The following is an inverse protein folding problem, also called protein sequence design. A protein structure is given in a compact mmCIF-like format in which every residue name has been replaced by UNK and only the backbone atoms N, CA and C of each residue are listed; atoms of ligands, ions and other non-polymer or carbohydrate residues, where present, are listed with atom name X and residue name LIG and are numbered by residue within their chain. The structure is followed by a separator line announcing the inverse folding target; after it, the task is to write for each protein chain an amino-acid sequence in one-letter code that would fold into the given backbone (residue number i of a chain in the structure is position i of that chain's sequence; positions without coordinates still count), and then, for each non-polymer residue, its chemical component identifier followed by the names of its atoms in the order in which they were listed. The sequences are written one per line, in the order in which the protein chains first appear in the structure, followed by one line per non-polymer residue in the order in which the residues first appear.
data_IF_769377829795
#
_entry.id   IF_769377829795
#
_cell.length_a   1.000
_cell.length_b   1.000
_cell.length_c   1.000
_cell.angle_alpha   90.00
_cell.angle_beta   90.00
_cell.angle_gamma   90.00
#
_symmetry.space_group_name_H-M   'P 1'
#
loop_
_entity.id
_entity.type
_entity.pdbx_description
1 polymer ?
#
# COMPACT_ATOMS: atom_id res chain seq x y z
N UNK A 1 24.49 55.19 2.24
CA UNK A 1 24.24 54.38 3.57
C UNK A 1 23.33 54.01 3.71
N UNK A 2 22.59 53.29 2.98
CA UNK A 2 20.96 53.44 3.23
C UNK A 2 20.70 51.81 4.34
N UNK A 3 20.22 52.16 5.58
CA UNK A 3 20.09 51.07 6.28
C UNK A 3 18.73 50.25 5.70
N UNK A 4 18.61 49.29 5.54
CA UNK A 4 17.69 48.48 5.02
C UNK A 4 17.28 47.54 6.32
N UNK A 5 16.16 47.98 6.87
CA UNK A 5 15.41 47.64 8.25
C UNK A 5 14.48 46.18 7.56
N UNK A 6 15.17 45.08 7.73
CA UNK A 6 14.26 43.94 7.60
C UNK A 6 13.51 43.64 8.71
N UNK A 7 11.98 44.45 8.59
CA UNK A 7 11.10 44.00 9.95
C UNK A 7 10.91 42.66 9.52
N UNK A 8 11.07 41.69 9.83
CA UNK A 8 11.19 39.94 10.56
C UNK A 8 9.42 40.45 10.86
N UNK A 9 9.03 39.42 9.62
CA UNK A 9 7.37 39.51 10.72
C UNK A 9 7.43 38.72 11.44
N UNK A 10 7.86 38.17 12.90
CA UNK A 10 7.06 37.34 13.48
C UNK A 10 5.83 37.10 13.79
N UNK A 11 5.13 36.71 13.37
CA UNK A 11 3.59 35.92 13.68
C UNK A 11 3.91 36.30 15.25
N UNK A 12 3.66 36.44 15.97
CA UNK A 12 2.96 36.23 17.03
C UNK A 12 2.17 34.69 17.39
N UNK A 13 2.39 33.85 17.26
CA UNK A 13 1.91 32.72 17.96
C UNK A 13 1.49 32.56 19.01
N UNK A 14 -0.27 33.21 19.32
CA UNK A 14 -0.84 33.68 20.28
C UNK A 14 -1.27 31.91 20.37
N UNK A 15 -0.50 31.25 21.67
CA UNK A 15 -0.92 29.66 21.80
C UNK A 15 -2.50 29.91 21.97
N UNK A 16 -3.20 28.75 21.14
CA UNK A 16 -4.45 28.59 21.39
C UNK A 16 -4.93 28.57 22.75
N UNK A 17 -5.74 29.51 23.51
CA UNK A 17 -6.50 30.01 24.64
C UNK A 17 -7.98 29.07 24.89
N UNK A 18 -7.91 28.55 23.65
CA UNK A 18 -9.37 27.37 23.75
C UNK A 18 -9.01 26.10 22.89
N UNK A 19 -9.35 25.24 23.98
CA UNK A 19 -9.34 23.76 23.75
C UNK A 19 -10.66 23.13 23.40
N UNK A 20 -11.25 22.30 22.66
CA UNK A 20 -12.23 21.73 22.23
C UNK A 20 -12.27 20.60 23.90
N UNK A 21 -13.65 21.09 24.73
CA UNK A 21 -14.08 20.03 25.67
C UNK A 21 -13.63 18.40 25.72
N UNK A 22 -13.76 17.97 26.80
CA UNK A 22 -13.83 16.04 26.36
C UNK A 22 -14.55 15.75 25.86
N UNK A 23 -13.76 14.83 24.37
CA UNK A 23 -14.71 14.13 23.50
C UNK A 23 -14.33 12.97 24.12
N UNK A 24 -15.66 11.74 23.45
CA UNK A 24 -15.03 10.59 23.64
C UNK A 24 -15.85 9.52 22.74
N UNK A 25 -14.99 8.63 22.50
CA UNK A 25 -15.12 7.36 21.44
C UNK A 25 -15.06 6.51 22.09
N UNK A 26 -15.74 4.99 22.04
CA UNK A 26 -15.88 3.99 22.00
C UNK A 26 -15.68 3.03 21.19
N UNK A 27 -14.28 1.67 21.52
CA UNK A 27 -13.85 1.24 20.39
C UNK A 27 -14.23 -0.35 20.76
N UNK A 28 -14.76 -0.68 19.51
CA UNK A 28 -15.49 -2.10 19.70
C UNK A 28 -14.87 -3.04 17.99
N UNK A 29 -14.47 -4.47 18.87
CA UNK A 29 -14.45 -5.09 17.53
C UNK A 29 -15.01 -6.81 17.49
N UNK A 30 -15.44 -7.00 16.99
CA UNK A 30 -16.70 -8.26 17.62
C UNK A 30 -17.45 -8.04 18.85
N UNK A 31 -17.02 -8.81 19.79
CA UNK A 31 -17.04 -8.87 20.95
C UNK A 31 -16.50 -8.32 21.93
N UNK A 32 -15.10 -7.53 21.24
CA UNK A 32 -14.16 -7.20 22.51
C UNK A 32 -14.80 -5.90 22.39
N UNK A 33 -14.09 -4.71 23.11
CA UNK A 33 -14.70 -4.12 23.93
C UNK A 33 -16.22 -3.62 24.16
N UNK A 34 -17.11 -4.77 24.25
CA UNK A 34 -18.73 -4.71 24.36
C UNK A 34 -19.02 -5.74 25.49
N UNK A 35 -18.11 -6.67 25.28
CA UNK A 35 -18.50 -8.45 26.03
C UNK A 35 -17.69 -8.68 26.58
N UNK A 36 -16.94 -8.35 26.13
CA UNK A 36 -15.21 -8.77 26.54
C UNK A 36 -13.92 -7.41 26.61
N UNK A 37 -13.26 -7.17 27.46
CA UNK A 37 -12.54 -6.40 27.78
C UNK A 37 -11.17 -6.96 26.55
N UNK A 38 -10.21 -5.99 26.15
CA UNK A 38 -9.39 -5.95 25.36
C UNK A 38 -8.14 -6.40 26.83
N UNK A 39 -7.33 -6.95 26.14
CA UNK A 39 -5.88 -7.48 27.19
C UNK A 39 -5.25 -5.99 27.27
N UNK A 40 -4.94 -5.45 26.54
CA UNK A 40 -4.13 -4.37 26.01
C UNK A 40 -4.69 -3.35 25.62
N UNK A 41 -4.94 -1.60 26.32
CA UNK A 41 -5.40 -0.89 25.54
C UNK A 41 -5.01 -0.60 24.51
N UNK A 42 -6.20 -0.23 23.41
CA UNK A 42 -6.05 0.56 22.11
C UNK A 42 -5.61 1.84 22.25
N UNK A 43 -4.47 1.91 21.29
CA UNK A 43 -3.91 3.48 20.41
C UNK A 43 -4.70 4.16 19.79
N UNK A 44 -4.73 5.96 20.29
CA UNK A 44 -5.88 6.10 19.05
C UNK A 44 -4.51 7.82 18.62
N UNK A 45 -4.55 7.31 17.79
CA UNK A 45 -4.15 9.19 17.02
C UNK A 45 -4.67 10.13 16.44
N UNK A 46 -4.84 11.32 16.72
CA UNK A 46 -5.74 12.50 16.36
C UNK A 46 -4.70 13.28 15.31
N UNK A 47 -4.97 13.14 14.16
CA UNK A 47 -3.96 14.23 13.29
C UNK A 47 -4.69 15.60 12.75
N UNK A 48 -4.17 16.77 13.53
CA UNK A 48 -4.86 17.88 13.10
C UNK A 48 -4.20 18.40 11.78
N UNK A 49 -4.91 17.93 10.47
CA UNK A 49 -4.60 18.21 9.07
C UNK A 49 -4.38 19.82 8.88
N UNK A 50 -4.85 20.68 9.45
CA UNK A 50 -5.21 21.75 9.82
C UNK A 50 -3.71 22.72 9.82
N UNK A 51 -3.42 22.23 10.88
CA UNK A 51 -1.89 22.90 11.94
C UNK A 51 -1.14 21.70 11.77
N UNK A 52 -0.74 20.56 11.39
CA UNK A 52 0.21 19.41 11.99
C UNK A 52 0.38 18.92 12.84
N UNK A 53 -0.61 18.80 13.99
CA UNK A 53 -0.31 18.49 15.30
C UNK A 53 -0.76 17.19 15.15
N UNK A 54 -0.17 16.48 16.30
CA UNK A 54 -0.39 14.98 16.59
C UNK A 54 -0.85 14.60 17.98
N UNK A 55 -1.67 14.16 18.42
CA UNK A 55 -2.04 13.89 19.34
C UNK A 55 -1.87 12.32 19.74
N UNK A 56 -2.02 11.96 20.75
CA UNK A 56 -2.00 10.92 21.07
C UNK A 56 -2.60 10.11 22.33
N UNK A 57 -3.67 8.96 22.42
CA UNK A 57 -4.84 8.75 23.37
C UNK A 57 -4.56 7.11 23.47
N UNK A 58 -5.15 6.87 24.85
CA UNK A 58 -5.20 5.40 24.81
C UNK A 58 -6.03 5.18 25.57
N UNK A 59 -6.72 4.38 24.76
CA UNK A 59 -8.48 3.46 25.63
C UNK A 59 -8.24 2.85 26.60
N UNK A 60 -9.31 2.64 27.69
CA UNK A 60 -8.95 1.47 28.79
C UNK A 60 -9.41 0.37 27.99
N UNK A 61 -9.28 -0.45 29.06
CA UNK A 61 -9.79 -2.20 28.57
C UNK A 61 -10.83 -2.45 28.10
N UNK A 62 -11.92 -1.44 28.69
CA UNK A 62 -13.28 -1.70 27.56
C UNK A 62 -13.44 -0.77 26.18
N UNK A 63 -12.27 -0.19 25.50
CA UNK A 63 -12.21 0.66 24.51
C UNK A 63 -12.43 2.22 24.55
N UNK A 64 -12.82 2.39 25.85
CA UNK A 64 -13.34 3.57 25.90
C UNK A 64 -12.08 4.64 25.71
N UNK A 65 -11.85 5.37 25.02
CA UNK A 65 -11.32 6.77 24.61
C UNK A 65 -12.11 8.09 25.12
N UNK A 66 -10.99 8.83 26.34
CA UNK A 66 -11.21 10.11 26.22
C UNK A 66 -10.19 11.02 26.12
N UNK A 67 -10.52 11.78 25.20
CA UNK A 67 -9.53 12.91 24.30
C UNK A 67 -9.52 14.75 24.79
N UNK A 68 -8.05 14.92 25.89
CA UNK A 68 -8.63 16.02 25.92
C UNK A 68 -7.62 17.23 25.71
N UNK A 69 -8.06 18.44 25.36
CA UNK A 69 -6.65 19.59 25.13
C UNK A 69 -6.93 19.66 23.29
N UNK A 70 -7.88 18.90 22.03
CA UNK A 70 -7.77 19.59 20.97
C UNK A 70 -7.89 20.36 20.92
N UNK A 71 -7.60 21.12 19.71
CA UNK A 71 -7.48 22.35 18.90
C UNK A 71 -8.57 21.91 18.11
N UNK A 72 -9.40 23.25 17.24
CA UNK A 72 -10.24 23.40 16.07
C UNK A 72 -9.53 22.71 14.86
N UNK A 73 -10.36 22.44 13.77
CA UNK A 73 -9.49 21.97 12.80
C UNK A 73 -10.07 20.69 12.06
N UNK A 74 -9.72 20.74 11.12
CA UNK A 74 -9.53 19.13 10.37
C UNK A 74 -8.70 18.17 11.11
N UNK A 75 -9.81 17.03 10.97
CA UNK A 75 -8.88 15.35 11.88
C UNK A 75 -8.85 14.25 10.97
N UNK A 76 -8.04 13.86 11.05
CA UNK A 76 -7.85 12.38 11.04
C UNK A 76 -7.89 11.69 12.17
N UNK A 77 -8.96 10.36 12.57
CA UNK A 77 -8.17 9.51 13.42
C UNK A 77 -7.70 8.28 12.72
N UNK A 78 -6.95 7.94 13.96
CA UNK A 78 -5.99 6.48 13.30
C UNK A 78 -6.52 5.88 14.98
N UNK A 79 -6.39 4.33 14.65
CA UNK A 79 -6.63 3.33 15.60
C UNK A 79 -5.97 2.11 15.54
N UNK A 80 -4.73 1.88 16.31
CA UNK A 80 -4.01 0.31 16.39
C UNK A 80 -3.95 -0.03 17.69
N UNK A 81 -3.82 -1.61 17.57
CA UNK A 81 -3.56 -2.23 18.90
C UNK A 81 -3.33 -3.74 18.19
N UNK A 82 -3.55 -5.00 19.24
CA UNK A 82 -2.65 -6.00 19.04
C UNK A 82 -3.82 -6.54 19.77
N UNK A 83 -4.56 -7.77 19.22
CA UNK A 83 -5.68 -8.74 19.72
C UNK A 83 -4.77 -10.72 20.14
N UNK A 84 -4.33 -10.52 21.05
CA UNK A 84 -4.12 -11.72 21.66
C UNK A 84 -4.69 -13.13 20.73
N UNK A 85 -3.77 -14.38 20.25
CA UNK A 85 -4.28 -15.53 19.80
C UNK A 85 -5.52 -15.99 20.50
N UNK A 86 -6.59 -15.80 21.94
CA UNK A 86 -7.43 -16.14 23.10
C UNK A 86 -8.58 -14.93 22.38
N UNK A 87 -7.78 -13.82 22.41
CA UNK A 87 -9.06 -12.68 21.52
C UNK A 87 -9.25 -13.07 20.13
N UNK A 88 -8.15 -13.20 19.71
CA UNK A 88 -8.78 -13.78 18.27
C UNK A 88 -9.70 -14.82 17.90
N UNK A 89 -9.63 -15.90 18.52
CA UNK A 89 -10.60 -17.01 18.80
C UNK A 89 -11.87 -16.66 19.28
N UNK A 90 -12.00 -15.69 19.54
CA UNK A 90 -13.66 -14.94 20.38
C UNK A 90 -14.13 -14.74 19.30
N UNK A 91 -13.33 -13.56 18.63
CA UNK A 91 -14.28 -12.60 17.37
C UNK A 91 -13.95 -13.45 16.09
N UNK A 92 -12.68 -14.59 15.56
CA UNK A 92 -12.75 -15.10 14.36
C UNK A 92 -12.59 -16.61 14.36
N UNK A 93 -13.51 -17.40 15.64
CA UNK A 93 -13.00 -18.83 15.78
C UNK A 93 -12.54 -19.70 14.53
N UNK A 94 -12.65 -19.47 13.16
CA UNK A 94 -12.04 -20.17 11.79
C UNK A 94 -10.59 -19.90 11.98
N UNK A 95 -9.84 -18.59 12.89
CA UNK A 95 -9.01 -18.27 11.55
C UNK A 95 -7.40 -18.94 12.55
N UNK A 96 -7.93 -20.09 13.30
CA UNK A 96 -7.09 -20.42 14.24
C UNK A 96 -5.90 -20.16 15.10
N UNK A 97 -6.46 -18.95 15.85
CA UNK A 97 -5.96 -18.01 16.91
C UNK A 97 -4.50 -17.99 16.95
N UNK A 98 -4.31 -17.08 15.83
CA UNK A 98 -2.99 -16.14 15.83
C UNK A 98 -3.33 -14.57 16.11
N UNK A 99 -1.83 -14.13 17.13
CA UNK A 99 -2.24 -13.08 17.58
C UNK A 99 -2.43 -12.10 15.77
N UNK A 100 -3.16 -10.91 16.30
CA UNK A 100 -3.52 -10.20 14.87
C UNK A 100 -3.09 -8.49 15.44
N UNK A 101 -3.03 -7.69 14.48
CA UNK A 101 -2.58 -6.12 14.85
C UNK A 101 -4.38 -5.69 14.42
N UNK A 102 -4.74 -5.10 15.22
CA UNK A 102 -5.96 -4.32 14.53
C UNK A 102 -5.70 -3.01 14.33
N UNK A 103 -6.36 -2.37 13.60
CA UNK A 103 -6.26 -1.14 12.97
C UNK A 103 -7.54 -0.49 13.18
N UNK A 104 -7.76 0.61 12.57
CA UNK A 104 -9.06 1.61 12.23
C UNK A 104 -8.66 3.04 11.71
N UNK A 105 -9.25 3.24 10.74
CA UNK A 105 -9.34 4.85 10.62
C UNK A 105 -10.66 5.90 10.09
N UNK A 106 -10.58 6.88 10.11
CA UNK A 106 -12.00 8.24 9.87
C UNK A 106 -10.99 9.54 9.73
N UNK A 107 -11.23 9.81 8.37
CA UNK A 107 -10.66 11.01 7.67
C UNK A 107 -12.48 11.88 7.80
N UNK A 108 -11.63 13.55 7.55
CA UNK A 108 -12.61 14.40 7.61
C UNK A 108 -13.12 14.80 8.55
N UNK A 109 -13.00 14.57 9.80
CA UNK A 109 -13.61 14.77 11.21
C UNK A 109 -13.18 16.59 11.63
N UNK A 110 -14.55 17.08 11.05
CA UNK A 110 -14.42 18.66 11.70
C UNK A 110 -14.37 19.04 13.21
N UNK A 111 -13.53 19.45 13.75
CA UNK A 111 -13.79 19.98 15.48
C UNK A 111 -13.84 21.61 15.15
N UNK A 112 -14.37 22.19 16.29
CA UNK A 112 -14.82 23.34 16.68
C UNK A 112 -14.95 23.84 17.89
N UNK A 113 -14.87 24.81 18.10
CA UNK A 113 -14.88 25.57 19.59
C UNK A 113 -16.72 25.63 19.69
N UNK A 114 -17.72 26.01 18.92
CA UNK A 114 -18.89 26.20 18.75
C UNK A 114 -19.60 25.20 18.59
N UNK A 115 -19.18 24.25 18.15
CA UNK A 115 -20.18 23.04 17.68
C UNK A 115 -20.11 21.29 18.18
N UNK A 116 -21.20 20.93 17.55
CA UNK A 116 -21.29 19.58 18.17
C UNK A 116 -20.29 18.88 17.43
N UNK A 117 -19.27 18.18 18.55
CA UNK A 117 -17.91 17.80 18.25
C UNK A 117 -18.41 16.72 18.64
N UNK A 118 -19.37 15.81 18.34
CA UNK A 118 -19.68 14.17 18.36
C UNK A 118 -18.84 13.43 17.52
N UNK A 119 -18.19 12.33 18.09
CA UNK A 119 -17.15 11.86 17.19
C UNK A 119 -17.58 9.95 16.91
N UNK A 120 -18.26 9.87 15.89
CA UNK A 120 -18.04 8.09 15.65
C UNK A 120 -16.75 7.34 15.55
N UNK A 121 -16.59 6.40 16.58
CA UNK A 121 -15.70 5.46 16.00
C UNK A 121 -15.17 5.02 14.88
N UNK A 122 -14.25 4.82 14.75
CA UNK A 122 -13.64 4.02 13.19
C UNK A 122 -14.07 2.68 12.80
N UNK A 123 -14.80 2.45 11.90
CA UNK A 123 -14.82 0.93 11.84
C UNK A 123 -12.92 0.01 12.08
N UNK A 124 -13.53 -1.13 12.62
CA UNK A 124 -12.09 -1.64 12.77
C UNK A 124 -11.56 -2.87 12.46
N UNK A 125 -11.01 -2.92 11.90
CA UNK A 125 -10.71 -4.67 11.07
C UNK A 125 -8.86 -5.02 11.33
N UNK A 126 -8.97 -6.25 11.49
CA UNK A 126 -7.62 -7.24 11.89
C UNK A 126 -6.82 -6.80 10.57
N UNK A 127 -5.95 -6.49 10.40
CA UNK A 127 -4.55 -6.42 10.14
C UNK A 127 -3.89 -7.99 9.77
N UNK A 128 -4.17 -8.49 8.50
CA UNK A 128 -3.37 -9.17 8.83
C UNK A 128 -2.06 -9.14 8.79
N UNK A 129 -1.47 -9.87 9.89
CA UNK A 129 0.68 -9.43 10.75
C UNK A 129 0.92 -10.37 8.63
N UNK A 130 1.11 -9.75 8.11
CA UNK A 130 1.26 -10.24 6.30
C UNK A 130 2.96 -10.45 7.14
N UNK A 131 4.29 -11.11 6.96
CA UNK A 131 5.24 -10.87 7.17
C UNK A 131 6.65 -10.38 6.38
N UNK A 132 5.15 -10.38 4.56
CA UNK A 132 5.80 -9.32 3.70
C UNK A 132 5.42 -8.84 3.28
N UNK A 133 6.16 -7.25 3.01
CA UNK A 133 5.38 -5.94 2.64
C UNK A 133 5.93 -5.48 1.57
N UNK A 134 5.82 -4.87 0.55
CA UNK A 134 6.22 -3.57 -0.03
C UNK A 134 7.03 -2.49 1.33
N UNK A 135 8.59 -2.70 0.96
CA UNK A 135 9.71 -1.48 1.86
C UNK A 135 9.68 -0.39 0.86
N UNK A 136 9.45 -0.31 -0.57
CA UNK A 136 9.58 0.62 -1.55
C UNK A 136 9.24 0.44 -2.79
N UNK A 137 8.77 1.41 -3.58
CA UNK A 137 8.42 1.63 -5.10
C UNK A 137 9.08 2.98 -5.39
N UNK A 138 10.28 2.41 -6.25
CA UNK A 138 10.84 3.69 -7.27
C UNK A 138 10.20 3.25 -8.74
N UNK A 139 8.73 3.99 -8.95
CA UNK A 139 7.90 3.78 -10.26
C UNK A 139 8.41 5.16 -10.94
N UNK A 140 8.20 6.31 -10.41
CA UNK A 140 8.45 7.34 -11.73
C UNK A 140 9.45 7.84 -12.03
N UNK A 141 10.26 6.57 -12.12
CA UNK A 141 12.01 6.97 -12.63
C UNK A 141 12.90 8.88 -12.56
N UNK A 142 13.92 8.36 -13.19
CA UNK A 142 14.71 9.59 -13.23
C UNK A 142 14.71 10.47 -14.67
N UNK A 143 15.43 11.70 -14.60
CA UNK A 143 15.76 12.27 -15.68
C UNK A 143 16.82 12.28 -16.35
N UNK A 144 16.78 11.82 -17.76
CA UNK A 144 17.46 12.26 -18.43
C UNK A 144 19.01 13.58 -18.19
N UNK A 145 19.80 13.30 -18.77
CA UNK A 145 20.97 14.75 -19.01
C UNK A 145 20.26 15.73 -19.42
N UNK A 146 19.55 14.79 -20.86
CA UNK A 146 18.48 16.04 -21.85
C UNK A 146 17.49 16.72 -20.79
N UNK A 147 16.82 16.19 -19.70
CA UNK A 147 15.86 17.04 -18.77
C UNK A 147 14.58 15.34 -19.37
N UNK A 148 14.80 14.83 -20.35
CA UNK A 148 13.84 13.84 -20.90
C UNK A 148 13.53 12.88 -19.63
N UNK A 149 12.32 11.89 -19.79
CA UNK A 149 12.21 10.50 -19.10
C UNK A 149 12.69 9.32 -19.03
N UNK A 150 13.30 9.12 -17.61
CA UNK A 150 14.16 7.45 -18.50
C UNK A 150 13.23 6.87 -16.96
N UNK A 151 12.59 5.72 -17.42
CA UNK A 151 12.05 5.12 -16.82
C UNK A 151 12.20 3.48 -16.58
N UNK A 152 13.09 3.08 -17.26
CA UNK A 152 13.80 1.62 -17.27
C UNK A 152 14.28 1.04 -15.90
N UNK A 153 14.91 2.04 -15.09
CA UNK A 153 15.37 1.92 -13.45
C UNK A 153 14.49 1.94 -12.65
N UNK A 154 13.17 1.45 -12.74
CA UNK A 154 12.18 1.23 -11.68
C UNK A 154 12.43 -0.15 -10.99
N UNK A 155 12.09 -0.13 -9.98
CA UNK A 155 12.33 -1.03 -9.05
C UNK A 155 11.05 -1.15 -7.57
N UNK A 156 10.93 -2.62 -7.10
CA UNK A 156 10.41 -2.62 -6.23
C UNK A 156 11.08 -3.55 -4.82
N UNK A 157 10.51 -2.91 -3.54
CA UNK A 157 11.85 -3.48 -3.20
C UNK A 157 10.51 -3.90 -1.88
N UNK A 158 10.95 -5.61 -1.63
CA UNK A 158 9.64 -6.52 -0.85
C UNK A 158 10.69 -7.04 0.94
N UNK A 159 10.09 -6.54 1.67
CA UNK A 159 10.38 -6.76 3.10
C UNK A 159 10.08 -7.96 3.38
N UNK A 160 11.11 -9.11 4.68
CA UNK A 160 10.32 -9.67 5.48
C UNK A 160 10.31 -8.74 6.93
N UNK A 161 9.12 -8.43 7.54
CA UNK A 161 8.88 -7.43 8.19
C UNK A 161 8.94 -8.53 9.69
N UNK A 162 8.83 -9.68 9.64
CA UNK A 162 9.15 -10.62 10.65
C UNK A 162 10.00 -11.41 11.44
N UNK A 163 10.04 -11.80 12.94
CA UNK A 163 11.42 -12.45 12.74
C UNK A 163 12.24 -13.90 12.29
N UNK A 164 11.05 -14.34 11.80
CA UNK A 164 11.35 -15.80 11.05
C UNK A 164 11.40 -15.97 10.04
N UNK A 165 11.93 -16.98 8.91
CA UNK A 165 12.35 -16.88 7.93
C UNK A 165 10.86 -17.40 6.96
N UNK A 166 10.47 -16.38 5.47
CA UNK A 166 9.52 -16.56 5.13
C UNK A 166 10.09 -17.10 3.98
N UNK A 167 9.20 -18.35 3.69
CA UNK A 167 9.36 -18.62 1.87
C UNK A 167 8.68 -18.18 1.43
N UNK A 168 8.39 -17.88 0.02
CA UNK A 168 8.45 -16.26 -0.89
C UNK A 168 8.20 -17.51 -2.36
N UNK A 169 8.69 -18.68 -2.38
CA UNK A 169 8.50 -19.46 -3.73
C UNK A 169 6.72 -19.56 -4.46
N UNK A 170 5.93 -18.91 -3.73
CA UNK A 170 4.35 -18.66 -3.87
C UNK A 170 3.93 -17.21 -3.65
N UNK A 171 5.19 -16.62 -3.89
CA UNK A 171 4.86 -14.98 -3.74
C UNK A 171 4.79 -14.06 -5.25
N UNK A 172 3.65 -13.98 -5.64
CA UNK A 172 3.54 -12.94 -6.21
C UNK A 172 3.44 -11.27 -6.79
N UNK A 173 3.82 -10.54 -7.52
CA UNK A 173 3.33 -9.46 -7.78
C UNK A 173 2.92 -8.80 -8.83
N UNK A 174 1.72 -8.04 -8.92
CA UNK A 174 0.92 -7.82 -9.70
C UNK A 174 1.02 -6.40 -9.58
N UNK A 175 0.46 -5.51 -10.85
CA UNK A 175 -0.30 -4.01 -11.03
C UNK A 175 -1.81 -4.17 -11.26
N UNK A 176 -2.22 -3.24 -10.33
CA UNK A 176 -3.62 -3.40 -10.41
C UNK A 176 -3.85 -2.21 -12.03
N UNK A 177 -5.44 -2.09 -12.19
CA UNK A 177 -5.52 -1.69 -13.61
C UNK A 177 -5.83 -0.15 -13.25
N UNK A 178 -5.39 0.54 -14.09
CA UNK A 178 -5.33 2.05 -13.91
C UNK A 178 -6.32 2.48 -14.87
N UNK A 179 -7.11 2.87 -14.48
CA UNK A 179 -8.58 3.91 -15.31
C UNK A 179 -8.05 5.41 -15.74
N UNK A 180 -7.35 5.68 -16.44
CA UNK A 180 -7.29 6.97 -16.95
C UNK A 180 -6.61 7.73 -16.54
N UNK A 181 -6.01 7.73 -15.10
CA UNK A 181 -5.30 9.22 -14.93
C UNK A 181 -5.36 9.64 -13.97
N UNK A 182 -4.68 10.44 -13.08
CA UNK A 182 -5.19 11.65 -11.75
C UNK A 182 -6.51 12.77 -11.76
N UNK A 183 -6.95 11.73 -10.99
CA UNK A 183 -8.73 11.85 -9.90
C UNK A 183 -9.88 11.84 -11.08
N UNK A 184 -9.52 10.56 -11.42
CA UNK A 184 -10.92 9.85 -12.58
C UNK A 184 -10.98 8.90 -11.40
N UNK A 185 -12.32 8.50 -11.39
CA UNK A 185 -13.19 7.63 -10.45
C UNK A 185 -12.79 6.40 -11.18
N UNK A 186 -12.01 5.31 -10.81
CA UNK A 186 -12.09 3.96 -11.78
C UNK A 186 -13.46 3.52 -11.62
N UNK A 187 -14.29 2.52 -12.38
CA UNK A 187 -15.08 2.01 -12.62
C UNK A 187 -15.56 1.32 -11.22
N UNK A 188 -17.33 0.93 -10.73
CA UNK A 188 -17.28 0.38 -10.36
C UNK A 188 -17.68 -1.04 -10.66
N UNK A 189 -16.38 -2.32 -10.59
CA UNK A 189 -16.52 -3.47 -11.07
C UNK A 189 -17.61 -4.30 -10.76
N UNK A 190 -18.12 -4.66 -11.85
CA UNK A 190 -19.72 -5.96 -11.32
C UNK A 190 -19.21 -6.94 -10.11
N UNK A 191 -20.78 -6.48 -9.49
CA UNK A 191 -20.48 -7.47 -7.76
C UNK A 191 -19.39 -6.38 -6.74
N UNK A 192 -19.12 -5.92 -7.36
CA UNK A 192 -18.53 -4.97 -5.85
C UNK A 192 -19.31 -4.23 -5.67
N UNK A 193 -19.36 -3.54 -4.43
CA UNK A 193 -19.57 -2.12 -4.03
C UNK A 193 -19.04 -0.76 -3.20
N UNK A 194 -19.07 0.47 -3.87
CA UNK A 194 -18.80 1.60 -3.67
C UNK A 194 -18.14 1.48 -1.98
N UNK A 195 -16.66 1.46 -1.65
CA UNK A 195 -15.98 1.67 -0.36
C UNK A 195 -15.83 0.10 0.55
N UNK A 196 -16.24 -1.02 -0.40
CA UNK A 196 -16.76 -2.36 -0.03
C UNK A 196 -15.86 -3.58 -1.36
N UNK A 197 -14.49 -2.98 -1.79
CA UNK A 197 -14.05 -3.77 -2.36
C UNK A 197 -13.59 -5.62 -1.66
N UNK A 198 -14.06 -5.89 -2.21
CA UNK A 198 -13.32 -7.79 -2.03
C UNK A 198 -12.72 -8.16 -3.22
N UNK A 199 -12.24 -7.75 -4.34
CA UNK A 199 -11.42 -8.17 -4.38
C UNK A 199 -10.13 -7.08 -5.53
N UNK A 200 -8.91 -7.11 -5.99
CA UNK A 200 -8.29 -6.48 -6.51
C UNK A 200 -8.61 -6.71 -8.12
N UNK A 201 -8.50 -6.16 -9.27
CA UNK A 201 -8.42 -6.47 -10.47
C UNK A 201 -6.81 -6.04 -11.33
N UNK A 202 -6.25 -7.02 -11.45
CA UNK A 202 -4.76 -6.82 -11.68
C UNK A 202 -4.69 -7.12 -13.35
N UNK A 203 -3.76 -5.84 -13.91
CA UNK A 203 -3.34 -5.99 -15.70
C UNK A 203 -2.69 -7.01 -16.01
N UNK A 204 -1.36 -7.02 -14.74
CA UNK A 204 -0.83 -8.49 -15.07
C UNK A 204 0.01 -8.69 -13.28
N UNK A 205 0.19 -10.13 -13.61
CA UNK A 205 0.76 -10.95 -12.09
C UNK A 205 2.14 -11.43 -12.87
N UNK A 206 2.97 -11.70 -12.10
CA UNK A 206 4.47 -11.94 -11.78
C UNK A 206 4.65 -12.93 -10.37
N UNK A 207 4.84 -14.14 -10.70
CA UNK A 207 5.49 -14.99 -9.20
C UNK A 207 7.37 -14.59 -9.48
N UNK A 208 7.46 -14.21 -8.44
CA UNK A 208 8.65 -13.79 -7.95
C UNK A 208 10.18 -14.64 -8.31
N UNK A 209 9.37 -15.90 -7.55
CA UNK A 209 10.44 -16.65 -8.02
C UNK A 209 10.37 -17.74 -9.30
N UNK A 210 11.43 -17.96 -10.43
CA UNK A 210 11.06 -19.34 -11.28
C UNK A 210 11.60 -20.41 -10.72
N UNK A 211 10.55 -21.39 -11.18
CA UNK A 211 10.05 -22.62 -10.78
C UNK A 211 9.34 -22.87 -9.26
N UNK A 212 9.22 -23.81 -8.58
CA UNK A 212 8.57 -24.48 -7.20
C UNK A 212 9.57 -24.80 -6.11
N UNK A 213 10.99 -24.47 -6.50
CA UNK A 213 11.62 -24.98 -5.36
C UNK A 213 11.98 -23.48 -4.17
N UNK A 214 11.39 -24.31 -2.82
CA UNK A 214 11.52 -23.84 -2.04
C UNK A 214 12.24 -22.35 -1.80
N UNK A 215 12.49 -21.17 -1.61
CA UNK A 215 13.11 -19.37 -1.87
C UNK A 215 12.40 -19.22 -0.19
N UNK A 216 13.43 -18.82 0.58
CA UNK A 216 13.27 -18.58 1.68
C UNK A 216 13.68 -17.18 2.24
N UNK A 217 13.47 -15.93 2.20
CA UNK A 217 13.67 -14.40 2.89
C UNK A 217 13.99 -14.48 4.24
N UNK A 218 14.74 -14.61 4.95
CA UNK A 218 15.72 -13.99 6.45
C UNK A 218 14.76 -13.16 6.87
N UNK A 219 15.10 -12.98 8.58
CA UNK A 219 14.38 -12.15 8.78
C UNK A 219 15.03 -10.83 8.51
N UNK A 220 14.01 -9.78 8.34
CA UNK A 220 14.62 -8.03 7.92
C UNK A 220 15.62 -8.09 6.41
N UNK A 221 15.38 -9.54 5.95
CA UNK A 221 15.67 -8.74 4.80
C UNK A 221 14.80 -8.74 4.00
N UNK A 222 15.63 -7.50 2.53
CA UNK A 222 14.94 -7.09 1.53
C UNK A 222 15.54 -7.89 0.14
N UNK A 223 14.40 -7.95 -0.50
CA UNK A 223 14.56 -8.59 -2.05
C UNK A 223 14.82 -7.16 -2.53
N UNK A 224 14.92 -6.66 -3.71
CA UNK A 224 14.74 -5.38 -4.76
C UNK A 224 14.61 -6.17 -5.95
N UNK A 225 13.22 -6.04 -6.93
CA UNK A 225 12.74 -6.42 -8.20
C UNK A 225 13.37 -5.46 -8.86
N UNK A 226 13.82 -5.57 -9.78
CA UNK A 226 14.03 -4.55 -11.37
C UNK A 226 12.77 -4.81 -12.50
N UNK A 227 12.37 -3.55 -12.56
CA UNK A 227 12.11 -3.47 -14.05
C UNK A 227 12.88 -4.36 -15.22
N UNK A 228 14.37 -3.45 -15.18
CA UNK A 228 15.35 -3.81 -16.18
C UNK A 228 17.02 -4.10 -15.08
N UNK A 229 17.35 -5.18 -14.88
CA UNK A 229 18.98 -5.16 -14.44
C UNK A 229 19.75 -4.48 -14.57
N UNK A 230 19.65 -3.07 -15.43
CA UNK A 230 20.96 -2.69 -15.66
C UNK A 230 21.54 -2.05 -14.95
N UNK A 231 23.33 -1.75 -15.10
CA UNK A 231 24.05 -0.47 -14.27
C UNK A 231 23.82 0.98 -14.81
N UNK A 232 22.36 1.65 -14.19
CA UNK A 232 21.73 2.32 -14.91
C UNK A 232 22.46 3.95 -14.84
N UNK A 233 23.36 3.83 -13.75
CA UNK A 233 23.68 5.07 -13.57
C UNK A 233 25.51 4.87 -13.85
N UNK A 234 26.05 3.57 -14.10
CA UNK A 234 27.76 3.26 -14.37
C UNK A 234 27.67 3.07 -15.86
N UNK A 235 26.60 3.17 -16.99
CA UNK A 235 27.12 2.45 -17.82
C UNK A 235 26.43 3.87 -18.83
N UNK A 236 27.45 4.52 -19.60
CA UNK A 236 26.69 5.72 -20.66
C UNK A 236 25.12 4.84 -22.00
N UNK A 237 25.20 3.73 -21.73
CA UNK A 237 24.54 3.48 -22.95
C UNK A 237 22.85 3.17 -21.94
N UNK A 238 22.80 3.45 -20.77
CA UNK A 238 21.71 3.81 -20.51
C UNK A 238 21.19 5.16 -19.78
N UNK A 239 20.68 5.84 -18.32
CA UNK A 239 20.74 6.75 -17.65
C UNK A 239 21.99 7.14 -16.71
N UNK A 240 23.19 8.22 -17.20
CA UNK A 240 24.09 8.35 -16.14
C UNK A 240 23.51 9.50 -15.03
N UNK A 241 22.73 9.98 -15.26
CA UNK A 241 21.91 10.29 -14.42
C UNK A 241 20.51 9.62 -13.48
N UNK A 242 20.49 8.56 -13.41
CA UNK A 242 19.73 7.74 -12.32
C UNK A 242 20.45 8.04 -11.41
N UNK A 243 19.52 8.02 -10.20
CA UNK A 243 20.12 7.54 -8.96
C UNK A 243 20.19 6.20 -8.37
N UNK A 244 20.37 5.55 -9.53
CA UNK A 244 20.24 3.59 -8.59
C UNK A 244 20.84 3.10 -10.21
N UNK A 245 21.69 1.90 -9.59
CA UNK A 245 22.09 1.07 -9.86
C UNK A 245 21.59 -0.42 -10.16
N UNK A 246 20.82 -1.10 -10.74
CA UNK A 246 19.96 -1.90 -10.53
C UNK A 246 20.86 -3.31 -11.30
N UNK A 247 21.90 -3.63 -11.17
CA UNK A 247 23.19 -4.67 -11.62
C UNK A 247 22.92 -5.71 -10.51
N UNK A 248 22.80 -5.73 -9.18
CA UNK A 248 22.65 -6.03 -8.42
C UNK A 248 21.89 -6.60 -7.77
N UNK A 249 20.04 -6.11 -8.57
CA UNK A 249 18.74 -6.71 -7.92
C UNK A 249 18.76 -8.55 -7.65
N UNK A 250 18.29 -8.49 -6.94
CA UNK A 250 17.28 -10.12 -6.69
C UNK A 250 16.58 -10.59 -8.07
N UNK A 251 15.72 -10.19 -8.40
CA UNK A 251 15.30 -10.53 -9.35
C UNK A 251 14.40 -9.53 -10.67
N UNK A 252 14.46 -9.94 -11.66
CA UNK A 252 14.24 -8.95 -12.82
C UNK A 252 13.14 -9.29 -13.85
N UNK A 253 12.32 -8.50 -14.01
CA UNK A 253 11.31 -8.71 -14.76
C UNK A 253 11.20 -8.89 -16.37
N UNK A 254 12.23 -9.55 -16.74
CA UNK A 254 12.12 -10.06 -18.18
C UNK A 254 11.51 -10.81 -18.87
N UNK A 255 11.35 -9.97 -20.07
CA UNK A 255 10.27 -10.46 -21.35
C UNK A 255 11.51 -11.04 -22.60
N UNK A 256 11.49 -12.04 -23.29
CA UNK A 256 12.28 -11.52 -24.43
C UNK A 256 12.02 -10.83 -25.53
N UNK A 257 12.65 -10.12 -25.96
CA UNK A 257 12.23 -9.01 -26.97
C UNK A 257 13.26 -9.78 -28.08
N UNK A 258 12.60 -9.36 -29.36
CA UNK A 258 13.38 -10.26 -30.84
C UNK A 258 14.16 -9.18 -31.33
N UNK A 259 13.92 -7.74 -30.52
CA UNK A 259 14.87 -6.89 -31.17
C UNK A 259 15.80 -6.32 -29.91
N UNK A 260 15.80 -7.13 -29.03
CA UNK A 260 17.26 -7.04 -28.38
C UNK A 260 16.91 -5.34 -27.58
N UNK A 261 15.93 -4.30 -27.49
CA UNK A 261 15.88 -3.24 -27.00
C UNK A 261 16.42 -3.31 -25.35
N UNK A 262 15.85 -4.55 -24.95
CA UNK A 262 15.79 -5.10 -23.56
C UNK A 262 16.57 -5.97 -23.15
N UNK A 263 17.48 -5.92 -23.09
CA UNK A 263 18.48 -6.75 -23.12
C UNK A 263 18.08 -7.59 -21.44
N UNK A 264 18.52 -9.01 -21.36
CA UNK A 264 18.45 -9.72 -20.66
C UNK A 264 19.65 -9.93 -19.32
N UNK A 265 19.72 -9.57 -18.28
CA UNK A 265 21.33 -9.41 -17.55
C UNK A 265 21.29 -10.99 -16.66
N UNK A 266 22.72 -10.88 -15.77
CA UNK A 266 22.83 -12.20 -15.31
C UNK A 266 22.25 -11.80 -13.61
N UNK A 267 20.97 -11.73 -14.06
CA UNK A 267 19.47 -11.38 -12.51
C UNK A 267 18.85 -12.76 -12.77
N UNK A 268 18.38 -13.49 -11.71
CA UNK A 268 17.28 -13.91 -11.58
C UNK A 268 15.72 -13.39 -12.08
N UNK A 269 15.33 -14.10 -13.14
CA UNK A 269 14.15 -13.54 -13.92
C UNK A 269 13.02 -14.00 -13.03
N UNK A 270 12.21 -13.24 -12.75
CA UNK A 270 10.47 -13.60 -12.75
C UNK A 270 10.12 -14.20 -13.49
N UNK A 271 9.13 -14.99 -13.27
CA UNK A 271 8.03 -15.34 -14.40
C UNK A 271 6.81 -14.88 -14.69
N UNK A 272 6.79 -14.24 -15.85
CA UNK A 272 5.40 -13.71 -15.87
C UNK A 272 3.88 -14.63 -15.96
N UNK A 273 3.22 -14.51 -15.43
CA UNK A 273 2.00 -15.30 -14.91
C UNK A 273 0.56 -14.70 -15.84
N UNK A 274 0.51 -13.63 -15.86
CA UNK A 274 -0.73 -13.23 -16.56
C UNK A 274 -0.32 -11.75 -17.10
N UNK A 275 -0.42 -11.58 -18.47
CA UNK A 275 -0.20 -9.90 -18.71
C UNK A 275 -0.58 -10.52 -20.49
N UNK A 276 -1.84 -10.30 -20.70
CA UNK A 276 -2.26 -10.93 -22.10
C UNK A 276 -2.14 -9.62 -23.35
N UNK A 277 -1.89 -8.41 -22.90
CA UNK A 277 -1.49 -7.50 -23.93
C UNK A 277 -0.05 -7.32 -23.55
N UNK A 278 0.98 -7.92 -23.23
CA UNK A 278 2.56 -7.55 -22.58
C UNK A 278 2.78 -6.70 -23.51
N UNK A 279 4.10 -5.80 -22.91
CA UNK A 279 5.39 -4.99 -23.34
C UNK A 279 6.32 -5.80 -22.99
N UNK A 280 7.69 -5.42 -23.82
CA UNK A 280 8.54 -5.92 -23.51
C UNK A 280 9.44 -5.39 -22.46
N UNK A 281 8.87 -4.36 -21.96
CA UNK A 281 9.60 -3.75 -20.43
C UNK A 281 8.23 -3.78 -19.62
N UNK A 282 8.15 -4.13 -18.09
CA UNK A 282 7.26 -3.95 -17.30
C UNK A 282 7.50 -2.75 -16.21
N UNK A 283 6.68 -1.73 -16.62
CA UNK A 283 6.73 -0.82 -16.01
C UNK A 283 5.30 -0.30 -15.26
N UNK A 284 5.54 0.15 -13.94
CA UNK A 284 4.33 0.82 -13.91
C UNK A 284 3.96 2.24 -14.10
N UNK A 285 2.77 2.54 -13.79
CA UNK A 285 1.84 3.87 -14.14
C UNK A 285 2.38 4.75 -13.11
N UNK A 286 2.92 5.93 -14.07
CA UNK A 286 3.27 7.01 -12.97
C UNK A 286 2.00 7.92 -12.47
N UNK A 287 0.90 7.23 -12.52
CA UNK A 287 -0.79 8.17 -12.47
C UNK A 287 -1.05 7.49 -10.88
N UNK A 288 -0.75 6.72 -10.28
CA UNK A 288 -0.73 6.14 -8.58
C UNK A 288 -1.31 5.06 -9.03
N UNK A 289 -1.12 4.02 -10.16
CA UNK A 289 -1.15 2.67 -10.55
C UNK A 289 -1.20 1.70 -8.83
N UNK A 290 -1.82 1.10 -8.25
CA UNK A 290 -1.50 -0.16 -6.99
C UNK A 290 -0.88 -0.85 -7.55
N UNK A 291 -0.32 -1.86 -6.60
CA UNK A 291 0.84 -2.92 -6.51
C UNK A 291 0.54 -3.77 -5.43
N UNK A 292 0.20 -5.05 -5.97
CA UNK A 292 -0.11 -5.93 -4.93
C UNK A 292 1.23 -6.94 -4.60
N UNK A 293 1.38 -7.20 -3.54
CA UNK A 293 1.72 -8.92 -3.11
C UNK A 293 0.59 -9.49 -3.02
N UNK A 294 0.59 -10.99 -3.37
CA UNK A 294 0.21 -11.86 -3.62
C UNK A 294 0.58 -13.35 -3.05
N UNK A 295 -0.13 -14.01 -2.16
CA UNK A 295 0.97 -15.25 -1.64
C UNK A 295 -0.40 -16.35 -2.18
N UNK A 296 -0.32 -17.36 -3.04
CA UNK A 296 -1.43 -18.32 -3.54
C UNK A 296 -0.36 -19.34 -4.39
N UNK A 297 -0.60 -20.89 -4.50
CA UNK A 297 -0.49 -21.51 -5.02
C UNK A 297 -0.53 -21.82 -6.30
N UNK A 298 0.37 -21.93 -7.05
CA UNK A 298 0.19 -21.52 -9.21
C UNK A 298 -1.51 -22.34 -9.46
N UNK A 299 -2.45 -23.10 -8.87
CA UNK A 299 -3.70 -23.69 -8.93
C UNK A 299 -4.44 -22.86 -8.63
N UNK A 300 -4.29 -22.12 -7.53
CA UNK A 300 -4.58 -20.47 -6.95
C UNK A 300 -4.84 -19.59 -7.92
N UNK A 301 -4.13 -19.33 -8.79
CA UNK A 301 -3.33 -18.20 -9.24
C UNK A 301 -4.23 -18.55 -10.78
N UNK A 302 -3.75 -19.70 -11.10
CA UNK A 302 -4.42 -20.06 -12.38
C UNK A 302 -5.84 -20.16 -13.00
N UNK A 303 -6.51 -20.30 -11.17
CA UNK A 303 -8.06 -20.80 -11.13
C UNK A 303 -8.88 -19.02 -11.07
N UNK A 304 -7.82 -17.86 -10.61
CA UNK A 304 -8.45 -16.55 -10.84
C UNK A 304 -9.33 -16.24 -11.89
N UNK A 305 -10.32 -15.54 -12.03
CA UNK A 305 -11.57 -15.12 -12.30
C UNK A 305 -10.65 -13.95 -13.64
N UNK A 306 -10.75 -14.66 -15.00
CA UNK A 306 -10.84 -13.45 -15.87
C UNK A 306 -11.37 -13.02 -16.05
N UNK A 307 -11.84 -10.91 -16.37
CA UNK A 307 -12.67 -10.55 -16.35
C UNK A 307 -12.54 -9.22 -17.52
N UNK A 308 -13.56 -8.63 -18.09
CA UNK A 308 -13.02 -7.47 -19.02
C UNK A 308 -13.64 -6.22 -17.90
N UNK A 309 -12.79 -5.15 -18.82
CA UNK A 309 -12.78 -4.10 -18.33
C UNK A 309 -14.63 -3.57 -18.27
N UNK A 310 -15.09 -2.72 -17.64
CA UNK A 310 -16.19 -2.45 -17.98
C UNK A 310 -16.57 -1.76 -19.10
N UNK A 311 -17.65 -1.53 -20.52
CA UNK A 311 -17.47 -1.01 -21.89
C UNK A 311 -17.26 0.70 -21.81
N UNK A 312 -17.45 0.96 -20.79
CA UNK A 312 -17.41 2.32 -20.51
C UNK A 312 -15.85 3.02 -20.68
N UNK A 313 -15.00 2.08 -19.92
CA UNK A 313 -13.59 2.51 -19.96
C UNK A 313 -12.70 1.20 -20.97
N UNK A 314 -12.95 1.18 -21.58
CA UNK A 314 -12.53 0.09 -23.13
C UNK A 314 -12.70 1.02 -23.96
N UNK A 315 -11.31 1.26 -24.44
CA UNK A 315 -10.82 2.19 -25.84
C UNK A 315 -11.11 1.31 -27.20
N UNK A 316 -11.80 1.48 -27.91
CA UNK A 316 -12.25 0.50 -29.35
C UNK A 316 -11.41 0.65 -29.76
N UNK A 317 -10.17 1.41 -30.20
CA UNK A 317 -8.71 1.57 -30.55
C UNK A 317 -7.76 0.29 -30.30
N UNK A 318 -7.97 -0.20 -28.91
CA UNK A 318 -7.38 -1.56 -28.63
C UNK A 318 -7.94 -2.75 -29.02
N UNK A 319 -6.94 -3.46 -28.70
CA UNK A 319 -7.67 -5.34 -28.78
C UNK A 319 -8.09 -5.35 -27.43
N UNK A 320 -9.05 -6.63 -27.58
CA UNK A 320 -9.83 -7.18 -26.63
C UNK A 320 -9.31 -7.88 -24.98
N UNK A 321 -7.69 -8.24 -25.34
CA UNK A 321 -6.64 -8.49 -24.70
C UNK A 321 -5.91 -7.53 -23.27
N UNK A 322 -6.10 -6.25 -24.04
CA UNK A 322 -5.53 -5.22 -23.65
C UNK A 322 -7.04 -4.75 -22.25
N UNK A 323 -8.25 -5.49 -22.50
CA UNK A 323 -9.05 -5.12 -21.16
C UNK A 323 -9.49 -6.35 -20.30
N UNK A 324 -8.25 -7.39 -20.24
CA UNK A 324 -8.48 -8.41 -19.60
C UNK A 324 -7.51 -8.08 -18.45
N UNK A 325 -8.42 -8.40 -17.08
CA UNK A 325 -7.62 -8.01 -15.71
C UNK A 325 -7.65 -9.61 -15.00
N UNK A 326 -7.11 -9.98 -14.61
CA UNK A 326 -7.44 -10.90 -13.34
C UNK A 326 -7.89 -10.46 -12.16
N UNK A 327 -9.26 -10.89 -11.43
CA UNK A 327 -9.89 -10.79 -10.47
C UNK A 327 -9.53 -11.31 -8.88
N UNK A 328 -8.70 -10.63 -8.15
CA UNK A 328 -7.95 -11.44 -6.92
C UNK A 328 -8.61 -11.17 -5.81
N UNK A 329 -8.78 -12.07 -5.10
CA UNK A 329 -9.88 -12.15 -3.70
C UNK A 329 -8.43 -11.28 -2.78
N UNK A 330 -9.24 -10.83 -2.05
CA UNK A 330 -8.35 -9.55 -0.45
C UNK A 330 -7.89 -11.07 0.22
N UNK A 331 -8.45 -12.01 0.25
CA UNK A 331 -7.58 -13.29 0.94
C UNK A 331 -6.29 -13.75 0.56
N UNK A 332 -5.86 -13.55 -0.58
CA UNK A 332 -4.33 -13.97 -1.29
C UNK A 332 -3.46 -12.69 -1.26
N UNK A 333 -4.41 -11.53 -1.22
CA UNK A 333 -3.48 -10.07 -1.28
C UNK A 333 -2.52 -9.76 0.30
N UNK A 334 -1.26 -10.34 0.26
CA UNK A 334 -0.48 -9.92 1.56
C UNK A 334 -0.54 -8.21 1.69
N UNK A 335 0.14 -7.76 0.55
CA UNK A 335 -0.05 -6.28 0.50
C UNK A 335 -0.02 -4.84 -0.31
N UNK A 336 -0.74 -4.01 -0.09
CA UNK A 336 -1.12 -3.37 -1.33
C UNK A 336 -1.21 -1.74 -0.96
N UNK A 337 -0.09 -1.45 -1.69
CA UNK A 337 0.06 0.19 -2.31
C UNK A 337 -0.67 0.66 -3.38
#
# INVERSE_FOLDING_TARGET
MFMVLLTCCRRDYEPYSQFIGPLQVHLTYGVMGSEHPYTSPLHLTMVNNTEQFTYHFGSDLWGNVEMNGLTPGLYTMNVSGKLTAEEIALVQPESGGKEASLAGFTAGITLRLDGDNSLNAPELFLVAANPIIFKELYYAGSKTPSGGSYRNDNFYSVFNNSDEPVDISDLYIGMCENFGGLGETGPLWPGEETGNYRNAYLKNIWKVTKGDAPVYMAPGQTIVIATMAAPHNQDAAYNPASPVDLSTADYEAYIPDPENTYPNFDTPDMELTFWPDYAYLWRSGVFGQGMVLIRASREEVAAFETVTLPETFQDPSENEEYWLCKKVPYKFILSLI
#
